data_IF_924242841700
#
_entry.id   IF_924242841700
#
_cell.length_a   1.000
_cell.length_b   1.000
_cell.length_c   1.000
_cell.angle_alpha   90.00
_cell.angle_beta   90.00
_cell.angle_gamma   90.00
#
_symmetry.space_group_name_H-M   'P 1'
#
loop_
_entity.id
_entity.type
_entity.pdbx_description
1 polymer ?
#
# COMPACT_ATOMS: atom_id res chain seq x y z
N UNK A 1 19.47 17.40 15.96
CA UNK A 1 18.48 16.28 15.82
C UNK A 1 17.21 16.57 14.99
N UNK A 2 17.20 16.00 14.16
CA UNK A 2 15.89 16.11 13.37
C UNK A 2 15.00 15.40 13.74
N UNK A 3 13.95 15.66 14.96
CA UNK A 3 12.61 15.07 14.76
C UNK A 3 12.46 14.58 13.93
N UNK A 4 12.70 12.63 13.80
CA UNK A 4 11.30 12.19 12.74
C UNK A 4 10.14 12.94 12.95
N UNK A 5 9.20 13.24 11.85
CA UNK A 5 7.82 13.33 11.97
C UNK A 5 7.09 12.07 12.62
N UNK A 6 6.00 12.56 13.36
CA UNK A 6 5.25 11.28 14.08
C UNK A 6 4.73 10.72 12.77
N UNK A 7 4.85 9.16 12.74
CA UNK A 7 4.11 8.42 11.63
C UNK A 7 5.67 7.67 10.82
N UNK A 8 7.43 8.43 10.62
CA UNK A 8 8.17 8.26 10.40
C UNK A 8 8.39 8.75 8.86
N UNK A 9 9.41 8.18 8.28
CA UNK A 9 9.55 9.01 6.90
C UNK A 9 10.12 7.78 5.73
N UNK A 10 9.01 7.39 5.17
CA UNK A 10 9.17 6.44 4.22
C UNK A 10 9.74 7.17 2.86
N UNK A 11 10.01 6.08 1.62
CA UNK A 11 10.32 6.54 0.17
C UNK A 11 9.41 5.59 -0.61
N UNK A 12 8.81 5.65 -1.78
CA UNK A 12 7.79 4.90 -2.61
C UNK A 12 8.43 5.07 -3.90
N UNK A 13 8.74 4.35 -4.44
CA UNK A 13 9.34 4.30 -6.04
C UNK A 13 8.10 3.49 -6.56
N UNK A 14 7.61 4.32 -7.81
CA UNK A 14 6.75 3.93 -8.65
C UNK A 14 7.22 3.28 -9.94
N UNK A 15 7.37 1.84 -10.11
CA UNK A 15 7.24 1.85 -11.85
C UNK A 15 6.33 1.21 -12.54
N UNK A 16 6.21 2.12 -13.05
CA UNK A 16 4.56 1.66 -13.99
C UNK A 16 4.63 0.49 -14.65
N UNK A 17 5.45 -0.20 -14.87
CA UNK A 17 5.63 -1.19 -16.06
C UNK A 17 4.90 -2.59 -15.39
N UNK A 18 3.81 -2.87 -16.50
CA UNK A 18 3.53 -4.33 -16.66
C UNK A 18 3.56 -5.08 -18.04
N UNK A 19 3.82 -6.64 -17.97
CA UNK A 19 3.54 -7.72 -19.27
C UNK A 19 2.00 -7.51 -19.66
N UNK A 20 1.07 -7.43 -18.51
CA UNK A 20 -0.28 -7.12 -18.86
C UNK A 20 -0.66 -6.74 -18.20
N UNK A 21 -2.24 -5.99 -18.46
CA UNK A 21 -2.95 -5.56 -17.34
C UNK A 21 -3.97 -6.18 -16.81
N UNK A 22 -4.71 -6.85 -15.45
CA UNK A 22 -5.51 -6.77 -14.96
C UNK A 22 -6.43 -6.37 -15.01
N UNK A 23 -7.66 -7.41 -15.12
CA UNK A 23 -8.94 -6.29 -15.68
C UNK A 23 -9.72 -5.83 -14.45
N UNK A 24 -9.17 -6.26 -13.50
CA UNK A 24 -9.85 -5.09 -12.43
C UNK A 24 -8.84 -3.77 -11.49
N UNK A 25 -7.49 -3.93 -12.49
CA UNK A 25 -6.28 -2.97 -11.54
C UNK A 25 -6.60 -1.05 -12.19
N UNK A 26 -6.65 -0.71 -11.21
CA UNK A 26 -6.84 0.88 -11.86
C UNK A 26 -5.68 1.23 -11.37
N UNK A 27 -4.29 0.67 -10.92
CA UNK A 27 -3.04 1.22 -10.69
C UNK A 27 -2.67 2.14 -11.89
N UNK A 28 -1.87 3.31 -11.84
CA UNK A 28 -0.77 3.27 -12.82
C UNK A 28 -0.21 2.50 -13.51
N UNK A 29 -0.47 1.95 -14.29
CA UNK A 29 0.50 0.84 -14.86
C UNK A 29 0.20 0.71 -16.78
N UNK A 30 1.30 0.67 -17.02
CA UNK A 30 1.23 0.87 -18.51
C UNK A 30 1.94 -0.69 -18.90
N UNK A 31 1.54 -1.49 -20.23
CA UNK A 31 2.08 -2.96 -20.39
C UNK A 31 2.90 -1.66 -22.13
N UNK A 32 4.11 -2.85 -21.72
CA UNK A 32 5.30 -2.76 -22.68
C UNK A 32 5.10 -3.45 -23.44
N UNK A 33 5.41 -3.89 -24.90
CA UNK A 33 5.57 -5.17 -25.58
C UNK A 33 7.13 -4.59 -25.62
N UNK A 34 7.68 -3.36 -26.37
CA UNK A 34 8.99 -3.10 -26.33
C UNK A 34 9.79 -3.04 -24.75
N UNK A 35 11.22 -3.29 -24.62
CA UNK A 35 11.89 -3.04 -23.96
C UNK A 35 12.06 -1.69 -23.89
N UNK A 36 11.85 -1.29 -21.85
CA UNK A 36 12.45 -0.05 -21.98
C UNK A 36 13.81 0.04 -21.49
N UNK A 37 14.09 1.29 -21.43
CA UNK A 37 15.71 1.75 -21.32
C UNK A 37 15.84 1.77 -19.58
N UNK A 38 15.82 0.88 -18.62
CA UNK A 38 15.85 0.89 -17.31
C UNK A 38 16.92 1.79 -16.82
N UNK A 39 18.33 1.43 -17.43
CA UNK A 39 19.47 2.71 -17.19
C UNK A 39 18.42 4.48 -16.81
N UNK A 40 17.81 4.34 -18.41
CA UNK A 40 17.67 5.83 -18.20
C UNK A 40 16.56 6.50 -17.27
N UNK A 41 15.23 4.82 -16.97
CA UNK A 41 14.26 5.25 -15.86
C UNK A 41 14.89 5.53 -14.65
N UNK A 42 16.12 4.74 -14.35
CA UNK A 42 17.00 4.83 -12.91
C UNK A 42 17.37 6.28 -13.12
N UNK A 43 18.16 6.98 -13.82
CA UNK A 43 18.69 8.24 -13.47
C UNK A 43 17.53 9.01 -13.58
N UNK A 44 15.92 9.08 -14.52
CA UNK A 44 15.28 9.93 -14.24
C UNK A 44 14.95 9.75 -12.46
N UNK A 45 14.68 8.32 -12.32
CA UNK A 45 14.24 8.48 -10.67
C UNK A 45 15.42 9.20 -9.61
N UNK A 46 16.71 8.79 -9.78
CA UNK A 46 17.52 9.44 -9.54
C UNK A 46 17.73 11.08 -8.96
N UNK A 47 17.62 11.63 -10.63
CA UNK A 47 17.30 13.09 -10.11
C UNK A 47 15.57 13.42 -9.41
N UNK A 48 15.21 12.95 -9.58
CA UNK A 48 13.63 13.22 -8.61
C UNK A 48 14.05 13.06 -7.00
N UNK A 49 14.52 11.96 -6.77
CA UNK A 49 14.70 11.74 -5.26
C UNK A 49 16.31 12.81 -4.85
N UNK A 50 16.67 13.30 -5.73
CA UNK A 50 17.98 14.76 -5.46
C UNK A 50 17.24 15.69 -5.12
N UNK A 51 16.10 16.20 -6.12
CA UNK A 51 15.35 16.89 -5.35
C UNK A 51 14.65 17.03 -4.56
N UNK A 52 13.91 15.75 -4.31
CA UNK A 52 13.31 16.00 -2.73
C UNK A 52 14.31 16.19 -1.40
N UNK A 53 15.39 14.99 -1.64
CA UNK A 53 16.65 15.69 -1.10
C UNK A 53 16.53 17.09 -0.36
N UNK A 54 16.74 17.86 -1.64
CA UNK A 54 16.98 19.41 -0.96
C UNK A 54 15.68 19.84 -0.24
N UNK A 55 14.77 19.66 -0.92
CA UNK A 55 13.26 19.59 0.22
C UNK A 55 13.03 19.53 1.73
N UNK A 56 13.84 18.16 1.96
CA UNK A 56 13.23 17.61 2.91
C UNK A 56 15.23 16.74 3.49
N UNK A 57 16.09 17.65 3.89
CA UNK A 57 17.57 16.93 4.11
C UNK A 57 17.27 16.43 5.33
N UNK A 58 18.68 15.86 5.77
CA UNK A 58 18.90 14.93 7.03
C UNK A 58 17.87 13.86 7.56
N UNK A 59 17.14 13.50 6.99
CA UNK A 59 15.95 12.24 7.17
C UNK A 59 16.49 11.10 7.41
N UNK A 60 16.21 10.71 8.54
CA UNK A 60 16.14 9.00 8.31
C UNK A 60 15.12 7.96 7.64
N UNK A 61 15.66 7.46 6.67
CA UNK A 61 14.52 6.85 5.93
C UNK A 61 14.04 5.24 6.74
N UNK A 62 12.91 5.34 7.49
CA UNK A 62 12.48 4.07 7.73
C UNK A 62 11.93 2.87 7.13
N UNK A 63 11.44 3.26 5.34
CA UNK A 63 11.37 2.23 4.52
C UNK A 63 11.66 2.97 3.43
N UNK A 64 11.76 1.80 2.22
CA UNK A 64 11.60 2.09 1.28
C UNK A 64 10.66 1.20 0.56
N UNK A 65 10.01 1.77 -0.56
CA UNK A 65 8.63 0.83 -1.21
C UNK A 65 8.60 0.80 -2.72
N UNK A 66 8.87 -0.28 -3.43
CA UNK A 66 8.97 -0.67 -4.58
C UNK A 66 7.44 -1.31 -5.33
N UNK A 67 6.68 -0.14 -5.99
CA UNK A 67 5.17 -0.49 -6.13
C UNK A 67 5.01 0.00 -7.78
N UNK A 68 3.48 -0.07 -7.82
CA UNK A 68 2.98 -0.06 -8.85
C UNK A 68 2.37 -0.58 -9.61
N UNK A 69 3.19 -0.71 -10.84
CA UNK A 69 2.85 -1.95 -12.25
C UNK A 69 3.43 -3.29 -11.54
N UNK A 70 4.23 -3.43 -12.00
CA UNK A 70 5.32 -4.48 -11.76
C UNK A 70 7.17 -4.41 -11.61
N UNK A 71 7.07 -3.95 -10.38
CA UNK A 71 8.47 -3.25 -9.46
C UNK A 71 9.55 -4.62 -10.07
N UNK A 72 9.13 -6.13 -9.96
CA UNK A 72 9.54 -7.43 -10.25
C UNK A 72 10.16 -7.29 -11.57
N UNK A 73 9.49 -6.58 -12.18
CA UNK A 73 10.35 -6.56 -13.89
C UNK A 73 12.19 -5.76 -14.20
N UNK A 74 12.19 -5.16 -12.91
CA UNK A 74 13.29 -4.03 -12.77
C UNK A 74 14.58 -4.84 -12.72
N UNK A 75 15.75 -4.82 -13.48
CA UNK A 75 16.97 -5.85 -13.23
C UNK A 75 17.71 -5.28 -11.87
N UNK A 76 17.86 -6.39 -11.35
CA UNK A 76 18.49 -5.92 -9.75
C UNK A 76 19.41 -4.94 -9.64
N UNK A 77 20.21 -4.64 -10.74
CA UNK A 77 21.36 -3.80 -10.71
C UNK A 77 20.38 -2.35 -11.06
N UNK A 78 19.11 -1.86 -11.00
CA UNK A 78 18.68 -0.87 -11.31
C UNK A 78 18.08 -0.91 -9.67
N UNK A 79 17.54 -1.70 -9.42
CA UNK A 79 17.05 -1.87 -8.12
C UNK A 79 18.15 -1.26 -7.00
N UNK A 80 19.61 -2.08 -7.02
CA UNK A 80 20.60 -1.49 -6.23
C UNK A 80 21.07 0.46 -6.28
N UNK A 81 20.66 0.12 -7.92
CA UNK A 81 21.49 1.71 -8.12
C UNK A 81 20.54 2.51 -7.38
N UNK A 82 19.05 2.35 -7.60
CA UNK A 82 18.24 3.76 -6.72
C UNK A 82 18.27 3.55 -5.20
N UNK A 83 18.79 2.45 -4.86
CA UNK A 83 19.27 2.10 -3.15
C UNK A 83 19.89 2.70 -2.52
N UNK A 84 21.40 2.72 -3.56
CA UNK A 84 22.78 3.19 -3.34
C UNK A 84 21.87 4.81 -3.47
N UNK A 85 21.54 5.56 -4.33
CA UNK A 85 21.39 6.61 -4.60
C UNK A 85 20.34 7.47 -3.44
N UNK A 86 19.21 6.60 -2.74
CA UNK A 86 18.53 7.02 -1.60
C UNK A 86 19.79 6.89 -0.85
N UNK A 87 20.52 5.98 -0.45
CA UNK A 87 22.11 5.96 1.01
C UNK A 87 22.74 7.09 0.56
N UNK A 88 22.74 7.87 -0.23
CA UNK A 88 23.76 9.25 -0.56
C UNK A 88 23.23 10.25 -0.40
N UNK A 89 21.52 10.11 -0.35
CA UNK A 89 20.87 11.47 -0.01
C UNK A 89 20.18 11.15 1.29
N UNK A 90 19.96 10.27 1.90
CA UNK A 90 19.75 10.18 3.20
C UNK A 90 20.04 8.97 4.16
N UNK A 91 20.07 9.56 5.48
CA UNK A 91 20.44 8.51 6.43
C UNK A 91 19.68 6.82 5.99
N UNK A 92 20.43 6.22 5.44
CA UNK A 92 19.54 4.56 5.09
C UNK A 92 20.28 3.70 6.34
N UNK A 93 19.54 3.61 7.42
CA UNK A 93 20.13 2.51 8.45
C UNK A 93 19.66 1.08 8.26
N UNK A 94 20.78 0.21 8.68
CA UNK A 94 20.40 -1.26 8.26
C UNK A 94 18.88 -2.25 8.65
N UNK A 95 18.69 -1.16 9.42
CA UNK A 95 16.63 -1.66 9.89
C UNK A 95 15.91 -1.05 9.42
N UNK A 96 15.91 -0.30 8.20
CA UNK A 96 15.06 0.18 7.04
C UNK A 96 14.45 -1.00 6.85
N UNK A 97 12.81 -1.10 6.44
CA UNK A 97 12.03 -1.67 5.36
C UNK A 97 12.28 -1.43 4.16
N UNK A 98 13.11 -2.67 3.68
CA UNK A 98 12.99 -2.45 1.78
C UNK A 98 12.28 -2.97 1.14
N UNK A 99 10.77 -2.92 0.72
CA UNK A 99 9.77 -3.76 0.23
C UNK A 99 9.61 -3.51 -1.02
N UNK A 100 9.33 -4.54 -2.05
CA UNK A 100 9.22 -5.12 -3.28
C UNK A 100 7.82 -5.56 -3.79
N UNK A 101 6.79 -5.20 -4.64
CA UNK A 101 6.10 -6.08 -5.13
C UNK A 101 6.31 -6.94 -6.26
N UNK A 102 5.92 -7.93 -6.32
CA UNK A 102 6.10 -9.17 -7.25
C UNK A 102 5.71 -9.82 -7.75
N UNK A 103 5.59 -10.53 -9.31
CA UNK A 103 4.34 -11.86 -9.40
C UNK A 103 4.93 -13.00 -9.61
N UNK A 104 4.41 -13.74 -8.92
CA UNK A 104 4.67 -14.91 -8.75
C UNK A 104 5.01 -16.44 -10.17
N UNK A 105 5.47 -15.13 -11.20
CA UNK A 105 5.92 -16.25 -12.10
C UNK A 105 7.47 -17.09 -11.86
N UNK A 106 7.27 -18.05 -12.92
CA UNK A 106 9.07 -18.59 -12.70
C UNK A 106 10.09 -17.62 -13.32
N UNK A 107 9.73 -16.81 -14.11
CA UNK A 107 10.86 -15.99 -14.47
C UNK A 107 11.37 -14.85 -13.44
N UNK A 108 10.34 -14.23 -12.78
CA UNK A 108 10.59 -13.07 -11.66
C UNK A 108 11.29 -13.62 -10.31
N UNK A 109 10.71 -15.16 -9.97
CA UNK A 109 11.71 -15.75 -8.86
C UNK A 109 12.88 -16.03 -9.09
N UNK A 110 13.49 -16.20 -10.42
CA UNK A 110 14.88 -16.41 -10.88
C UNK A 110 15.65 -15.16 -10.22
N UNK A 111 15.02 -13.86 -10.25
CA UNK A 111 15.58 -12.63 -9.79
C UNK A 111 15.43 -12.60 -8.31
N UNK A 112 14.58 -13.11 -7.32
CA UNK A 112 14.53 -12.94 -5.90
C UNK A 112 16.00 -12.78 -5.40
N UNK A 113 16.86 -13.96 -5.43
CA UNK A 113 18.06 -13.62 -5.27
C UNK A 113 19.02 -12.28 -5.45
N UNK A 114 19.16 -11.82 -6.37
CA UNK A 114 19.58 -10.39 -7.27
C UNK A 114 18.73 -9.21 -6.49
N UNK A 115 17.28 -9.70 -6.13
CA UNK A 115 16.76 -8.66 -5.39
C UNK A 115 17.34 -8.30 -3.91
N UNK A 116 17.41 -9.87 -3.21
CA UNK A 116 18.27 -9.73 -1.91
C UNK A 116 19.60 -8.79 -1.94
N UNK A 117 20.75 -9.05 -3.07
CA UNK A 117 21.46 -8.63 -3.13
C UNK A 117 21.58 -7.03 -3.31
N UNK A 118 20.99 -6.79 -3.89
CA UNK A 118 20.34 -5.20 -3.80
C UNK A 118 20.26 -4.60 -2.93
N UNK A 119 20.00 -5.22 -1.60
CA UNK A 119 19.27 -4.47 -0.60
C UNK A 119 17.70 -4.74 -0.19
N UNK A 120 17.13 -5.39 -1.27
CA UNK A 120 15.15 -5.49 -0.65
C UNK A 120 15.90 -6.42 0.55
N UNK A 121 14.91 -6.58 1.72
CA UNK A 121 14.72 -7.62 2.83
C UNK A 121 13.24 -7.52 3.06
N UNK A 122 12.24 -7.01 1.99
CA UNK A 122 10.76 -7.86 2.68
C UNK A 122 9.96 -7.82 1.07
N UNK A 123 9.67 -8.92 0.56
CA UNK A 123 8.92 -9.00 -0.40
C UNK A 123 7.51 -9.33 -0.08
N UNK A 124 6.65 -8.43 -1.13
CA UNK A 124 5.05 -8.95 -1.24
C UNK A 124 4.76 -9.47 -2.59
N UNK A 125 4.25 -10.80 -2.73
CA UNK A 125 3.91 -11.68 -4.14
C UNK A 125 2.58 -11.78 -4.48
N UNK A 126 2.06 -10.89 -5.28
CA UNK A 126 0.95 -10.57 -5.64
C UNK A 126 0.11 -12.48 -6.74
N UNK A 127 -0.20 -13.18 -5.50
CA UNK A 127 -0.75 -13.96 -5.70
C UNK A 127 -2.53 -14.12 -6.19
N UNK A 128 -3.07 -13.35 -5.38
CA UNK A 128 -4.70 -13.31 -5.77
C UNK A 128 -5.69 -14.21 -5.45
N UNK A 129 -5.16 -15.37 -5.84
CA UNK A 129 -6.01 -16.37 -5.99
C UNK A 129 -5.58 -17.73 -5.38
N UNK A 130 -5.96 -18.51 -5.04
CA UNK A 130 -5.42 -20.39 -4.61
C UNK A 130 -6.27 -21.25 -5.50
N UNK A 131 -6.64 -20.88 -6.61
CA UNK A 131 -7.58 -21.55 -7.39
C UNK A 131 -7.48 -20.91 -9.59
N UNK A 132 -6.98 -22.30 -10.07
CA UNK A 132 -6.65 -21.58 -11.37
C UNK A 132 -7.75 -21.01 -12.16
N UNK A 133 -9.14 -21.28 -12.14
CA UNK A 133 -9.97 -20.48 -12.52
C UNK A 133 -10.06 -19.20 -12.04
N UNK A 134 -10.12 -18.86 -10.87
CA UNK A 134 -10.32 -17.55 -10.21
C UNK A 134 -9.02 -16.62 -10.73
N UNK A 135 -7.78 -17.42 -10.68
CA UNK A 135 -6.88 -16.54 -11.80
C UNK A 135 -6.83 -16.32 -12.85
N UNK A 136 -7.63 -17.31 -13.67
CA UNK A 136 -7.98 -16.80 -15.44
C UNK A 136 -8.76 -15.52 -15.40
N UNK A 137 -9.67 -15.76 -14.20
CA UNK A 137 -11.07 -14.83 -14.31
C UNK A 137 -10.37 -13.60 -14.10
N UNK A 138 -9.30 -13.09 -12.91
CA UNK A 138 -8.95 -12.25 -12.31
C UNK A 138 -7.31 -11.33 -13.61
N UNK A 139 -7.29 -11.88 -14.71
CA UNK A 139 -6.07 -12.27 -15.52
C UNK A 139 -4.56 -12.13 -15.88
N UNK A 140 -4.52 -13.21 -14.41
CA UNK A 140 -3.71 -13.66 -13.94
C UNK A 140 -2.42 -14.84 -14.78
N UNK A 141 -1.78 -14.15 -15.05
CA UNK A 141 -0.68 -15.05 -15.97
C UNK A 141 0.48 -15.89 -15.06
N UNK A 142 -0.06 -16.51 -13.87
CA UNK A 142 0.65 -17.76 -12.98
C UNK A 142 -0.24 -18.44 -12.87
N UNK A 143 0.09 -19.65 -12.64
CA UNK A 143 -1.01 -20.74 -12.27
C UNK A 143 -0.77 -21.33 -10.49
N UNK A 144 -1.35 -21.38 -9.50
CA UNK A 144 -1.63 -21.68 -8.50
C UNK A 144 -0.25 -22.29 -8.03
N UNK A 145 0.15 -23.50 -8.72
CA UNK A 145 1.74 -24.22 -8.90
C UNK A 145 2.55 -23.12 -9.01
N UNK A 146 3.00 -22.39 -9.77
CA UNK A 146 3.74 -21.70 -9.68
C UNK A 146 4.19 -20.49 -8.51
N UNK A 147 2.57 -20.20 -8.14
CA UNK A 147 2.74 -19.14 -7.01
C UNK A 147 3.13 -19.50 -5.81
N UNK A 148 2.96 -20.63 -5.80
CA UNK A 148 3.14 -21.96 -4.71
C UNK A 148 4.56 -21.95 -4.16
N UNK A 149 5.60 -21.95 -5.37
CA UNK A 149 6.93 -22.08 -5.39
C UNK A 149 7.37 -21.17 -5.30
N UNK A 150 7.07 -19.34 -6.15
CA UNK A 150 7.31 -18.55 -5.96
C UNK A 150 7.68 -18.20 -4.20
N UNK A 151 5.98 -18.45 -3.78
CA UNK A 151 6.23 -18.44 -2.06
C UNK A 151 7.15 -18.96 -1.45
N UNK A 152 7.71 -20.39 -1.83
CA UNK A 152 9.17 -21.04 -1.33
C UNK A 152 9.98 -20.65 -1.55
N UNK A 153 10.09 -19.78 -2.70
CA UNK A 153 11.80 -19.71 -3.36
C UNK A 153 11.70 -18.04 -2.18
N UNK A 154 10.40 -17.45 -1.72
CA UNK A 154 10.97 -16.31 -1.64
C UNK A 154 11.13 -16.34 0.15
N UNK A 155 10.64 -16.83 0.82
CA UNK A 155 10.59 -17.36 1.65
C UNK A 155 11.90 -17.47 2.53
N UNK A 156 12.98 -18.27 1.44
CA UNK A 156 14.20 -18.84 1.39
C UNK A 156 15.19 -17.78 1.22
N UNK A 157 14.98 -16.71 0.62
CA UNK A 157 15.56 -15.67 0.15
C UNK A 157 15.35 -14.89 1.03
N UNK A 158 14.05 -14.36 1.79
CA UNK A 158 14.04 -13.09 2.33
C UNK A 158 14.13 -13.21 3.76
N UNK A 159 14.06 -12.10 4.54
CA UNK A 159 13.94 -12.48 6.08
C UNK A 159 12.39 -12.15 6.15
N UNK A 160 11.63 -11.11 5.24
CA UNK A 160 10.17 -10.95 5.43
C UNK A 160 9.72 -10.98 4.36
N UNK A 161 8.14 -11.89 3.99
CA UNK A 161 7.39 -12.14 2.64
C UNK A 161 6.12 -11.76 3.16
N UNK A 162 5.10 -11.24 2.60
CA UNK A 162 4.01 -11.42 2.26
C UNK A 162 3.08 -11.61 1.00
N UNK A 163 1.95 -12.24 0.55
CA UNK A 163 1.45 -12.45 -0.34
C UNK A 163 0.15 -11.95 -0.37
N UNK A 164 -0.50 -11.45 -1.36
CA UNK A 164 -1.79 -10.96 -1.54
C UNK A 164 -3.00 -11.72 -2.14
N UNK A 165 -4.45 -11.31 -1.77
CA UNK A 165 -5.21 -12.79 -2.11
C UNK A 165 -6.80 -11.44 -2.15
N UNK A 166 -7.07 -11.92 -3.26
CA UNK A 166 -8.60 -10.99 -3.41
C UNK A 166 -9.85 -12.10 -3.62
N UNK A 167 -10.79 -11.71 -2.40
CA UNK A 167 -12.10 -12.50 -2.24
C UNK A 167 -13.07 -11.46 -2.19
N UNK A 168 -14.25 -12.22 -1.82
CA UNK A 168 -15.34 -11.28 -2.32
C UNK A 168 -15.13 -11.46 -3.79
N UNK A 169 -14.65 -12.37 -4.93
CA UNK A 169 -15.25 -12.49 -6.17
C UNK A 169 -16.13 -13.04 -6.60
N UNK A 170 -16.80 -12.80 -7.80
CA UNK A 170 -17.87 -13.33 -8.74
C UNK A 170 -18.44 -14.70 -8.26
N UNK A 171 -19.24 -14.87 -7.58
CA UNK A 171 -19.97 -16.49 -7.23
C UNK A 171 -18.85 -17.01 -6.36
N UNK A 172 -18.30 -16.62 -5.72
CA UNK A 172 -17.42 -17.33 -4.36
C UNK A 172 -18.25 -17.42 -3.18
N UNK A 173 -18.32 -18.53 -2.99
CA UNK A 173 -18.84 -18.58 -1.67
C UNK A 173 -18.62 -18.65 -0.28
N UNK A 174 -18.50 -18.08 0.73
CA UNK A 174 -18.44 -18.00 2.35
C UNK A 174 -17.63 -19.78 2.61
N UNK A 175 -17.77 -20.60 2.16
CA UNK A 175 -17.49 -21.58 2.32
C UNK A 175 -15.81 -22.41 1.43
N UNK A 176 -16.02 -21.25 -0.05
CA UNK A 176 -14.91 -21.76 -0.32
C UNK A 176 -13.55 -20.83 0.30
N UNK A 177 -13.95 -19.65 0.57
CA UNK A 177 -13.10 -18.27 0.96
C UNK A 177 -12.57 -19.10 2.49
N UNK A 178 -13.02 -19.40 3.10
CA UNK A 178 -12.72 -20.13 4.34
C UNK A 178 -11.57 -21.61 3.73
N UNK A 179 -11.99 -22.31 3.25
CA UNK A 179 -11.15 -23.01 2.89
C UNK A 179 -10.11 -22.51 2.00
N UNK A 180 -9.88 -21.43 1.07
CA UNK A 180 -8.87 -20.62 0.67
C UNK A 180 -8.11 -19.95 1.77
N UNK A 181 -8.38 -19.07 2.09
CA UNK A 181 -8.15 -18.43 3.63
C UNK A 181 -7.04 -19.62 4.50
N UNK A 182 -8.04 -20.67 5.10
CA UNK A 182 -6.96 -21.28 5.87
C UNK A 182 -5.73 -21.94 4.93
N UNK A 183 -6.01 -22.33 3.65
CA UNK A 183 -4.58 -22.87 2.93
C UNK A 183 -3.47 -21.28 3.13
N UNK A 184 -4.22 -20.29 2.39
CA UNK A 184 -3.10 -19.64 2.30
C UNK A 184 -2.18 -19.22 3.51
N UNK A 185 -3.09 -18.95 5.21
CA UNK A 185 -2.74 -19.11 6.18
C UNK A 185 -1.89 -19.85 6.39
N UNK A 186 -1.41 -21.37 6.27
CA UNK A 186 -0.59 -22.09 6.44
C UNK A 186 0.54 -22.14 5.45
N UNK A 187 0.49 -21.34 4.32
CA UNK A 187 1.21 -20.75 3.08
C UNK A 187 2.07 -19.84 3.49
N UNK A 188 1.73 -18.71 4.33
CA UNK A 188 2.25 -17.38 5.05
C UNK A 188 3.16 -17.74 5.90
N UNK A 189 3.72 -16.69 6.19
CA UNK A 189 4.81 -16.45 6.79
C UNK A 189 4.54 -15.64 8.48
N UNK A 190 4.46 -14.33 8.45
CA UNK A 190 4.18 -13.31 9.08
C UNK A 190 3.15 -12.37 8.50
N UNK A 191 2.69 -12.76 7.42
CA UNK A 191 2.14 -11.47 6.75
C UNK A 191 1.09 -11.70 5.58
N UNK A 192 -0.01 -11.17 5.27
CA UNK A 192 -1.20 -11.73 4.08
C UNK A 192 -1.72 -10.02 4.16
N UNK A 193 -1.99 -9.86 2.38
CA UNK A 193 -2.63 -8.62 2.40
C UNK A 193 -4.20 -9.45 1.35
N UNK A 194 -5.62 -9.27 2.34
CA UNK A 194 -6.35 -9.44 2.11
C UNK A 194 -7.45 -8.39 1.14
N UNK A 195 -7.58 -8.22 0.47
CA UNK A 195 -8.33 -7.08 -0.55
C UNK A 195 -9.73 -8.03 -1.06
N UNK A 196 -10.79 -6.96 -0.48
CA UNK A 196 -11.88 -7.19 -0.88
C UNK A 196 -12.09 -6.71 -2.54
N UNK A 197 -12.48 -7.40 -2.98
CA UNK A 197 -12.93 -7.05 -4.83
C UNK A 197 -13.54 -5.84 -4.86
N UNK A 198 -12.59 -4.70 -5.30
CA UNK A 198 -14.60 -3.57 -5.98
C UNK A 198 -14.27 -3.04 -7.13
N UNK A 199 -15.07 -2.77 -7.76
CA UNK A 199 -15.15 -2.28 -8.91
C UNK A 199 -14.56 -0.73 -9.01
N UNK A 200 -13.28 -0.57 -9.87
CA UNK A 200 -12.88 0.29 -9.81
C UNK A 200 -12.91 1.38 -11.47
N UNK A 201 -13.29 2.56 -10.89
CA UNK A 201 -13.28 3.62 -12.17
C UNK A 201 -12.20 3.11 -13.69
N UNK A 202 -12.77 2.96 -15.07
CA UNK A 202 -11.52 2.58 -16.06
C UNK A 202 -10.94 1.54 -15.97
N UNK A 203 -11.32 0.74 -15.13
CA UNK A 203 -10.96 -0.84 -15.38
C UNK A 203 -11.65 -1.64 -16.86
N UNK A 204 -11.36 -2.91 -16.81
CA UNK A 204 -12.57 -3.17 -17.48
C UNK A 204 -13.36 -4.19 -16.72
N UNK A 205 -13.58 -4.87 -15.73
CA UNK A 205 -13.78 -4.95 -14.58
C UNK A 205 -15.34 -4.37 -14.71
N UNK A 206 -15.20 -2.82 -14.53
CA UNK A 206 -16.09 -1.58 -14.60
C UNK A 206 -16.78 -2.01 -15.53
N UNK A 207 -16.50 -1.83 -16.72
CA UNK A 207 -16.94 -1.70 -18.18
C UNK A 207 -17.97 -3.28 -18.19
N UNK A 208 -17.48 -4.39 -17.90
CA UNK A 208 -18.20 -6.04 -17.88
C UNK A 208 -19.31 -5.72 -17.09
N UNK A 209 -18.92 -5.06 -15.41
CA UNK A 209 -20.13 -4.83 -14.71
C UNK A 209 -21.32 -4.15 -15.48
N UNK A 210 -20.70 -3.06 -15.74
CA UNK A 210 -21.82 -2.01 -16.49
C UNK A 210 -22.80 -2.24 -17.79
N UNK A 211 -22.30 -3.30 -18.99
CA UNK A 211 -22.30 -4.16 -19.53
C UNK A 211 -23.40 -5.71 -18.79
N UNK A 212 -23.48 -5.81 -17.40
CA UNK A 212 -24.08 -6.81 -17.14
C UNK A 212 -23.40 -8.35 -17.12
N UNK A 213 -22.00 -8.01 -17.40
CA UNK A 213 -21.37 -9.51 -17.61
C UNK A 213 -20.55 -9.71 -16.59
N UNK A 214 -20.59 -8.87 -15.82
CA UNK A 214 -19.71 -9.32 -14.99
C UNK A 214 -20.67 -9.20 -13.04
N UNK A 215 -21.33 -10.10 -12.11
CA UNK A 215 -22.17 -9.72 -11.18
C UNK A 215 -21.00 -9.66 -9.98
N UNK A 216 -21.04 -8.40 -9.23
CA UNK A 216 -20.68 -8.51 -8.14
C UNK A 216 -21.44 -9.29 -7.17
N UNK A 217 -20.58 -9.51 -5.96
CA UNK A 217 -21.43 -10.59 -4.93
C UNK A 217 -22.23 -9.85 -3.58
N UNK A 218 -23.55 -10.49 -3.56
CA UNK A 218 -24.05 -9.45 -2.43
C UNK A 218 -23.45 -9.10 -1.51
N UNK A 219 -23.42 -7.51 -1.21
CA UNK A 219 -23.26 -7.40 -0.42
C UNK A 219 -22.79 -7.85 1.51
N UNK A 220 -24.22 -8.45 1.56
CA UNK A 220 -24.16 -9.23 3.30
C UNK A 220 -22.77 -10.38 2.78
N UNK A 221 -23.38 -10.95 1.78
CA UNK A 221 -22.04 -12.04 1.77
C UNK A 221 -21.05 -11.51 2.24
N UNK A 222 -20.58 -10.70 1.35
CA UNK A 222 -19.05 -9.69 1.55
C UNK A 222 -18.89 -9.61 2.59
N UNK A 223 -19.75 -8.92 3.51
CA UNK A 223 -19.74 -8.54 4.95
C UNK A 223 -19.02 -9.54 6.01
N UNK A 224 -20.38 -10.93 5.46
CA UNK A 224 -20.30 -12.61 6.00
C UNK A 224 -18.31 -12.71 5.72
N UNK A 225 -17.60 -12.52 4.83
CA UNK A 225 -16.19 -12.81 4.21
C UNK A 225 -15.63 -12.43 5.52
N UNK A 226 -15.82 -10.90 4.89
CA UNK A 226 -14.98 -9.59 6.00
C UNK A 226 -14.71 -10.38 7.57
N UNK A 227 -16.09 -10.51 7.87
CA UNK A 227 -16.42 -11.24 9.37
C UNK A 227 -15.28 -12.69 9.62
N UNK A 228 -15.87 -13.04 9.36
CA UNK A 228 -14.66 -14.19 8.78
C UNK A 228 -13.68 -14.39 8.58
N UNK A 229 -12.90 -13.77 7.89
CA UNK A 229 -11.93 -13.24 6.97
C UNK A 229 -10.85 -12.77 8.53
N UNK A 230 -11.47 -11.62 9.38
CA UNK A 230 -11.03 -11.32 10.85
C UNK A 230 -10.61 -12.09 11.62
N UNK A 231 -11.84 -13.17 12.34
CA UNK A 231 -11.94 -14.25 13.13
C UNK A 231 -10.75 -15.30 12.56
N UNK A 232 -11.15 -15.86 11.93
CA UNK A 232 -9.74 -16.82 11.21
C UNK A 232 -8.06 -16.41 11.29
N UNK A 233 -8.20 -15.20 11.27
CA UNK A 233 -6.76 -14.42 10.95
C UNK A 233 -6.57 -14.36 12.34
N UNK A 234 -7.27 -13.75 13.38
CA UNK A 234 -6.83 -13.42 14.28
C UNK A 234 -6.88 -14.50 15.31
N UNK A 235 -7.67 -15.60 15.32
CA UNK A 235 -7.24 -17.07 15.97
C UNK A 235 -6.03 -17.49 15.65
N UNK A 236 -5.85 -17.86 14.29
CA UNK A 236 -4.26 -17.99 13.95
C UNK A 236 -3.25 -16.89 14.10
N UNK A 237 -3.31 -16.11 14.62
CA UNK A 237 -2.30 -15.69 15.34
C UNK A 237 -1.74 -14.49 14.62
N UNK A 238 -2.36 -14.49 13.54
CA UNK A 238 -2.50 -12.69 12.14
C UNK A 238 -3.47 -11.79 12.53
N UNK A 239 -3.65 -11.23 13.52
CA UNK A 239 -4.86 -10.00 13.15
C UNK A 239 -4.62 -9.33 12.80
N UNK A 240 -5.59 -8.26 12.06
CA UNK A 240 -5.54 -7.30 11.34
C UNK A 240 -4.67 -6.65 12.35
N UNK A 241 -3.99 -5.53 11.52
CA UNK A 241 -3.65 -4.16 11.94
C UNK A 241 -3.78 -2.88 11.06
N UNK A 242 -4.40 -3.01 9.86
CA UNK A 242 -5.24 -2.04 9.61
C UNK A 242 -6.31 -3.06 8.18
N UNK A 243 -6.87 -2.66 7.64
CA UNK A 243 -8.37 -2.71 7.08
C UNK A 243 -8.21 -4.02 6.23
N UNK A 244 -7.04 -3.93 5.21
CA UNK A 244 -6.72 -5.31 4.87
C UNK A 244 -5.55 -6.14 4.89
N UNK A 245 -4.62 -5.60 5.58
CA UNK A 245 -3.65 -6.09 6.48
C UNK A 245 -3.88 -7.11 7.49
N UNK A 246 -2.68 -8.17 7.39
CA UNK A 246 -3.06 -9.20 8.28
C UNK A 246 -1.26 -9.68 9.13
N UNK A 247 -1.19 -9.68 10.29
CA UNK A 247 0.04 -9.27 10.40
C UNK A 247 0.64 -10.41 11.79
N UNK A 248 1.40 -11.15 11.89
CA UNK A 248 1.97 -11.54 13.67
C UNK A 248 2.30 -10.65 13.74
N UNK A 249 2.71 -10.15 15.65
CA UNK A 249 3.45 -9.14 16.29
C UNK A 249 4.77 -8.84 15.52
N UNK A 250 4.47 -7.90 15.84
CA UNK A 250 6.27 -7.22 15.32
C UNK A 250 6.59 -7.29 13.29
N UNK A 251 5.68 -7.76 12.78
CA UNK A 251 5.63 -7.94 11.40
C UNK A 251 4.75 -7.23 10.69
N UNK A 252 4.19 -6.10 11.13
CA UNK A 252 3.29 -4.64 10.03
C UNK A 252 4.24 -4.53 8.58
N UNK A 253 3.32 -4.50 7.86
CA UNK A 253 4.80 -3.00 6.81
C UNK A 253 5.10 -1.91 7.20
N UNK A 254 5.66 -1.42 7.52
CA UNK A 254 6.27 -0.33 8.17
C UNK A 254 6.01 0.63 6.49
N UNK A 255 6.27 0.59 5.73
CA UNK A 255 5.21 1.44 4.35
C UNK A 255 3.98 1.52 4.70
N UNK A 256 3.49 0.80 5.19
CA UNK A 256 1.73 1.24 4.99
C UNK A 256 1.46 1.64 6.62
N UNK A 257 2.51 1.42 6.99
CA UNK A 257 2.16 2.12 8.89
C UNK A 257 2.41 3.82 8.72
N UNK A 258 3.47 4.21 7.74
CA UNK A 258 3.42 5.35 7.68
C UNK A 258 2.55 6.07 7.38
N UNK A 259 1.75 5.52 6.03
CA UNK A 259 0.81 6.12 5.24
C UNK A 259 -0.26 6.32 6.18
N UNK A 260 -0.67 5.20 7.18
CA UNK A 260 -1.66 5.03 7.78
C UNK A 260 -1.87 6.16 9.54
N UNK A 261 -0.44 6.35 9.61
CA UNK A 261 -0.06 7.10 10.90
C UNK A 261 0.19 8.50 9.86
N UNK A 262 -0.20 8.79 9.10
CA UNK A 262 0.40 10.35 8.29
C UNK A 262 1.58 10.57 8.69
N UNK A 263 2.31 9.61 7.99
CA UNK A 263 3.96 10.07 7.96
C UNK A 263 4.32 11.35 7.17
N UNK A 264 5.23 11.07 6.73
CA UNK A 264 6.11 11.84 5.61
C UNK A 264 6.75 10.69 4.41
N UNK A 265 6.53 10.97 3.34
CA UNK A 265 6.66 10.34 1.90
C UNK A 265 6.71 11.02 0.61
N UNK A 266 8.13 10.65 0.33
CA UNK A 266 8.30 10.78 -0.77
C UNK A 266 8.12 9.87 -2.02
N UNK A 267 7.38 10.56 -3.13
CA UNK A 267 6.73 9.70 -3.95
C UNK A 267 7.74 9.66 -5.19
N UNK A 268 8.46 9.13 -6.43
CA UNK A 268 8.99 9.51 -7.39
C UNK A 268 8.48 7.94 -8.53
N UNK A 269 8.70 8.36 -9.34
CA UNK A 269 8.36 7.82 -10.70
C UNK A 269 6.76 8.30 -11.24
N UNK A 270 6.75 7.53 -12.42
CA UNK A 270 5.60 8.17 -13.09
C UNK A 270 4.06 7.90 -12.35
N UNK A 271 3.53 8.87 -11.96
CA UNK A 271 1.91 9.10 -11.20
C UNK A 271 2.09 8.69 -9.73
N UNK A 272 3.84 8.68 -9.32
CA UNK A 272 3.69 8.88 -7.46
C UNK A 272 3.17 9.98 -6.80
N UNK A 273 2.75 9.67 -5.82
CA UNK A 273 2.58 10.83 -4.55
C UNK A 273 3.13 10.90 -3.48
N UNK A 274 3.38 11.54 -2.86
CA UNK A 274 3.92 12.02 -1.68
C UNK A 274 3.26 13.20 -0.77
N UNK A 275 3.73 12.91 0.71
CA UNK A 275 3.73 13.71 1.66
C UNK A 275 4.49 14.13 2.22
N UNK A 276 5.04 15.31 2.40
CA UNK A 276 6.24 16.07 2.99
C UNK A 276 6.20 17.21 3.87
N UNK A 277 6.66 17.57 5.30
CA UNK A 277 6.93 18.24 5.85
C UNK A 277 7.61 18.74 5.78
N UNK A 278 7.85 20.47 5.31
CA UNK A 278 9.22 20.91 5.23
C UNK A 278 9.81 21.95 6.53
N UNK A 279 10.76 22.11 6.37
CA UNK A 279 11.43 22.59 7.37
C UNK A 279 10.57 23.77 8.18
N UNK A 280 9.44 24.86 7.47
CA UNK A 280 9.07 25.77 8.10
C UNK A 280 7.82 25.00 8.44
N UNK A 281 7.53 23.88 8.98
CA UNK A 281 6.64 23.40 9.01
C UNK A 281 5.14 23.10 8.10
N UNK A 282 5.33 23.52 6.81
CA UNK A 282 4.68 23.35 5.26
C UNK A 282 3.65 21.97 5.30
N UNK A 283 3.17 21.61 5.44
CA UNK A 283 2.63 20.17 4.82
C UNK A 283 2.51 20.24 3.35
N UNK A 284 3.12 19.51 2.26
CA UNK A 284 3.00 19.28 1.17
C UNK A 284 2.31 18.01 0.47
N UNK A 285 1.61 18.21 -0.33
CA UNK A 285 0.65 17.06 -1.50
C UNK A 285 1.88 17.21 -2.64
N UNK A 286 2.56 16.13 -3.15
CA UNK A 286 3.12 16.08 -4.49
C UNK A 286 2.48 14.74 -5.07
N UNK A 287 2.43 15.43 -6.53
CA UNK A 287 1.77 13.88 -7.41
C UNK A 287 2.50 14.59 -8.60
N UNK A 288 3.06 13.54 -9.21
CA UNK A 288 3.89 13.74 -10.87
C UNK A 288 2.81 12.88 -11.69
N UNK A 289 3.74 13.46 -13.05
CA UNK A 289 3.03 13.13 -13.88
C UNK A 289 2.54 11.01 -14.37
N UNK A 290 1.48 11.32 -15.35
CA UNK A 290 1.08 9.48 -14.58
C UNK A 290 1.61 8.94 -16.37
N UNK A 291 1.89 9.82 -17.34
CA UNK A 291 2.26 8.62 -18.53
C UNK A 291 3.52 8.82 -18.52
N UNK A 292 4.20 7.82 -18.89
CA UNK A 292 5.54 7.29 -18.30
C UNK A 292 6.48 8.14 -19.01
N UNK A 293 6.62 8.08 -20.53
CA UNK A 293 6.97 8.71 -21.33
C UNK A 293 7.43 10.63 -21.34
N UNK A 294 5.82 10.90 -20.38
CA UNK A 294 5.37 12.25 -20.53
C UNK A 294 6.37 12.75 -19.24
N UNK A 295 6.21 11.87 -18.37
CA UNK A 295 7.33 12.12 -16.84
C UNK A 295 8.72 11.98 -17.31
N UNK A 296 9.23 11.42 -17.52
CA UNK A 296 10.47 11.07 -18.28
C UNK A 296 11.08 12.29 -18.91
N UNK A 297 10.06 12.89 -19.71
CA UNK A 297 11.10 14.16 -20.46
C UNK A 297 10.70 15.47 -19.67
N UNK A 298 9.73 15.42 -18.32
CA UNK A 298 9.18 16.65 -17.75
C UNK A 298 10.65 16.93 -17.03
N UNK A 299 11.22 15.10 -16.29
CA UNK A 299 12.55 14.78 -15.43
C UNK A 299 13.80 15.37 -16.16
N UNK A 300 14.15 15.09 -17.56
CA UNK A 300 14.93 15.45 -18.29
C UNK A 300 15.06 17.01 -18.56
N UNK A 301 13.93 17.84 -18.50
CA UNK A 301 13.89 19.33 -18.93
C UNK A 301 13.69 20.34 -17.85
N UNK A 302 13.25 19.69 -16.65
CA UNK A 302 12.77 20.46 -15.51
C UNK A 302 13.60 19.81 -14.62
N UNK A 303 14.06 18.39 -14.03
CA UNK A 303 14.56 17.82 -13.16
C UNK A 303 13.82 17.54 -12.23
N UNK A 304 12.83 16.91 -12.56
CA UNK A 304 11.19 16.46 -12.23
C UNK A 304 10.48 16.31 -12.73
N UNK A 305 9.56 15.05 -12.21
CA UNK A 305 8.20 14.95 -13.15
C UNK A 305 7.28 15.31 -12.59
N UNK A 306 6.78 16.16 -11.19
CA UNK A 306 5.82 16.89 -10.59
C UNK A 306 4.49 17.58 -11.23
N UNK A 307 3.83 17.56 -11.18
CA UNK A 307 2.71 18.38 -11.80
C UNK A 307 1.66 18.87 -10.57
N UNK A 308 1.95 18.79 -9.33
CA UNK A 308 1.25 19.43 -8.40
C UNK A 308 1.96 19.58 -6.83
N UNK A 309 1.90 20.50 -6.22
CA UNK A 309 2.69 20.90 -5.16
C UNK A 309 1.76 21.60 -4.40
N UNK A 310 0.77 21.03 -3.61
CA UNK A 310 -0.55 21.75 -3.03
C UNK A 310 -0.13 21.80 -1.55
N UNK A 311 0.26 22.88 -0.93
CA UNK A 311 0.10 23.06 0.39
C UNK A 311 -0.93 22.88 1.01
N UNK A 312 -0.83 21.94 1.96
CA UNK A 312 -2.67 21.69 2.54
C UNK A 312 -2.29 22.25 3.78
N UNK A 313 -3.86 22.88 3.79
CA UNK A 313 -4.23 23.84 5.10
C UNK A 313 -4.32 22.95 6.26
N UNK A 314 -4.55 23.68 7.40
CA UNK A 314 -5.00 22.59 8.72
C UNK A 314 -6.03 21.62 8.74
N UNK A 315 -6.59 22.15 7.81
CA UNK A 315 -8.46 21.24 8.51
C UNK A 315 -8.41 19.79 7.09
N UNK A 316 -7.50 20.01 5.90
CA UNK A 316 -7.10 19.04 5.08
C UNK A 316 -6.18 18.07 5.69
N UNK A 317 -5.08 18.56 6.57
CA UNK A 317 -4.17 17.86 7.50
C UNK A 317 -4.85 17.16 8.09
N UNK A 318 -6.19 17.53 9.28
CA UNK A 318 -6.67 17.06 9.70
C UNK A 318 -7.86 16.00 8.90
N UNK A 319 -8.44 16.16 8.22
CA UNK A 319 -9.15 15.41 7.23
C UNK A 319 -8.27 13.89 7.04
N UNK A 320 -7.14 14.27 6.63
CA UNK A 320 -6.45 12.97 5.94
C UNK A 320 -5.74 12.26 6.96
N UNK A 321 -5.58 12.58 8.17
CA UNK A 321 -5.04 12.21 9.42
C UNK A 321 -6.24 10.88 10.00
N UNK A 322 -7.23 11.89 9.59
CA UNK A 322 -8.54 11.15 10.53
C UNK A 322 -9.28 10.09 9.42
N UNK A 323 -8.69 10.15 7.85
CA UNK A 323 -9.19 9.15 6.89
C UNK A 323 -8.12 8.13 7.20
N UNK A 324 -6.79 8.41 7.21
CA UNK A 324 -5.85 7.42 7.03
C UNK A 324 -5.60 6.88 8.67
N UNK A 325 -5.93 7.36 9.99
CA UNK A 325 -5.78 6.73 10.93
C UNK A 325 -6.81 5.91 11.39
N UNK A 326 -7.77 6.32 10.94
CA UNK A 326 -9.35 5.51 11.49
C UNK A 326 -9.24 4.21 10.69
N UNK A 327 -8.53 3.61 9.95
CA UNK A 327 -8.14 2.12 8.95
C UNK A 327 -7.14 1.34 10.30
N UNK A 328 -6.47 1.81 10.94
CA UNK A 328 -5.94 1.13 12.22
C UNK A 328 -6.23 0.96 13.32
N UNK A 329 -6.64 -0.54 13.65
CA UNK A 329 -6.38 -0.99 15.01
C UNK A 329 -6.31 -0.67 15.65
N UNK A 330 -4.81 0.53 15.80
CA UNK A 330 -4.03 1.27 16.54
C UNK A 330 -5.37 2.36 17.16
N UNK A 331 -6.18 2.82 15.78
CA UNK A 331 -6.39 4.28 15.92
C UNK A 331 -5.76 5.40 15.76
N UNK A 332 -6.43 6.59 15.87
CA UNK A 332 -5.82 7.94 16.02
C UNK A 332 -5.35 8.26 17.40
N UNK A 333 -4.46 9.12 17.36
CA UNK A 333 -3.59 10.31 18.50
C UNK A 333 -4.81 11.47 18.47
N UNK A 334 -5.55 11.49 19.53
CA UNK A 334 -6.63 12.27 19.19
C UNK A 334 -5.72 14.04 19.48
N UNK A 335 -5.07 14.12 20.81
CA UNK A 335 -4.22 15.79 20.89
C UNK A 335 -3.30 15.53 19.47
N UNK A 336 -3.09 14.62 18.80
CA UNK A 336 -2.11 14.72 17.05
C UNK A 336 -3.20 15.31 16.06
N UNK A 337 -4.04 15.05 16.21
CA UNK A 337 -5.21 15.24 15.47
C UNK A 337 -6.01 16.87 15.47
N UNK A 338 -6.26 17.27 17.07
CA UNK A 338 -6.24 18.83 17.29
C UNK A 338 -5.22 19.55 17.19
N UNK A 339 -4.01 19.16 17.26
CA UNK A 339 -2.72 20.05 16.59
C UNK A 339 -2.64 20.19 15.64
N UNK A 340 -2.86 18.85 14.40
CA UNK A 340 -2.62 19.45 12.95
C UNK A 340 -4.15 19.98 12.75
N UNK A 341 -4.98 19.45 12.75
CA UNK A 341 -6.65 20.23 12.12
C UNK A 341 -6.65 21.31 12.94
N UNK A 342 -6.48 21.57 14.13
CA UNK A 342 -6.82 23.01 14.99
C UNK A 342 -8.56 22.72 15.39
N UNK A 343 -8.83 21.46 15.04
CA UNK A 343 -10.45 21.31 15.37
C UNK A 343 -10.41 20.36 16.69
N UNK A 344 -11.69 20.50 17.27
CA UNK A 344 -12.04 19.28 18.26
C UNK A 344 -13.20 18.31 18.04
N UNK A 345 -13.50 17.40 18.19
CA UNK A 345 -14.05 16.06 18.05
C UNK A 345 -15.48 17.05 18.67
N UNK A 346 -16.86 17.12 17.42
CA UNK A 346 -17.96 17.70 18.40
C UNK A 346 -18.55 16.45 19.18
N UNK A 347 -18.57 16.84 20.78
CA UNK A 347 -18.61 16.05 21.54
C UNK A 347 -19.88 15.10 21.87
N UNK A 348 -20.96 15.61 21.22
CA UNK A 348 -22.53 14.99 20.92
C UNK A 348 -22.23 13.90 19.99
N UNK A 349 -21.32 13.97 18.42
CA UNK A 349 -21.25 13.41 17.92
C UNK A 349 -20.36 12.42 18.26
N UNK A 350 -19.60 12.42 19.21
CA UNK A 350 -18.32 11.78 19.32
C UNK A 350 -19.10 10.50 20.28
N UNK A 351 -19.75 11.03 21.69
CA UNK A 351 -20.59 10.89 22.45
C UNK A 351 -21.72 9.14 21.63
N UNK A 352 -22.61 9.73 20.75
CA UNK A 352 -23.16 9.05 20.07
C UNK A 352 -22.28 7.81 19.40
N UNK A 353 -21.45 8.06 18.83
CA UNK A 353 -20.58 6.77 18.09
C UNK A 353 -19.98 6.15 19.39
N UNK A 354 -19.98 6.30 20.12
CA UNK A 354 -19.72 5.26 21.45
C UNK A 354 -20.58 4.89 22.12
N UNK A 355 -22.11 5.23 22.55
CA UNK A 355 -23.29 4.59 22.43
C UNK A 355 -23.58 4.00 21.53
N UNK A 356 -23.36 4.11 20.76
CA UNK A 356 -23.91 2.95 18.98
C UNK A 356 -22.88 1.90 19.01
N UNK A 357 -21.85 2.07 20.03
CA UNK A 357 -20.59 0.86 19.97
C UNK A 357 -19.74 1.10 18.85
N UNK A 358 -19.72 2.16 17.64
CA UNK A 358 -18.79 2.38 16.67
C UNK A 358 -17.53 2.68 16.74
N UNK A 359 -16.87 3.61 17.85
CA UNK A 359 -16.02 3.73 18.58
C UNK A 359 -15.70 3.49 19.66
N UNK A 360 -14.10 3.46 20.36
CA UNK A 360 -13.83 3.34 22.09
C UNK A 360 -12.60 3.96 22.10
N UNK A 361 -12.19 4.38 23.08
CA UNK A 361 -11.03 4.75 23.42
C UNK A 361 -10.20 3.60 24.33
N UNK A 362 -8.98 3.46 23.69
CA UNK A 362 -8.26 2.59 23.92
C UNK A 362 -7.00 2.78 25.30
N UNK A 363 -7.10 4.13 25.31
CA UNK A 363 -6.01 4.77 26.09
C UNK A 363 -6.72 6.37 26.48
N UNK A 364 -6.19 7.08 26.93
CA UNK A 364 -6.66 8.58 27.38
C UNK A 364 -6.69 9.60 26.40
N UNK A 365 -5.81 9.13 25.21
CA UNK A 365 -5.43 9.70 24.10
C UNK A 365 -5.87 8.90 22.78
N UNK A 366 -5.84 7.91 22.50
CA UNK A 366 -6.51 6.67 21.39
C UNK A 366 -7.82 6.71 21.22
N UNK A 367 -8.40 7.10 19.83
CA UNK A 367 -9.25 6.46 19.66
C UNK A 367 -9.18 6.12 18.79
N UNK A 368 -10.28 4.48 18.36
CA UNK A 368 -10.06 3.71 17.18
C UNK A 368 -12.13 3.46 16.98
N UNK A 369 -11.97 2.88 15.57
CA UNK A 369 -13.53 1.92 15.36
C UNK A 369 -13.03 0.14 16.26
N UNK A 370 -14.73 0.60 16.72
CA UNK A 370 -14.94 -1.08 17.04
C UNK A 370 -14.89 -2.09 15.84
N UNK A 371 -14.87 -3.37 16.38
CA UNK A 371 -15.29 -4.18 15.34
C UNK A 371 -16.51 -3.70 14.90
N UNK A 372 -17.58 -3.73 15.60
CA UNK A 372 -18.54 -3.40 14.98
C UNK A 372 -18.92 -1.79 14.06
N UNK A 373 -17.71 -1.43 14.30
CA UNK A 373 -17.40 0.24 13.51
C UNK A 373 -16.68 0.39 12.58
N UNK A 374 -15.63 -0.72 12.37
CA UNK A 374 -14.99 -1.01 11.09
C UNK A 374 -16.12 -1.47 9.73
N UNK A 375 -16.96 -2.27 9.77
CA UNK A 375 -17.60 -2.02 8.52
C UNK A 375 -18.33 -1.13 7.96
N UNK A 376 -18.26 -0.36 9.19
CA UNK A 376 -19.54 1.33 8.76
C UNK A 376 -17.71 2.64 8.78
N UNK A 377 -16.25 2.36 8.42
CA UNK A 377 -15.68 2.96 8.73
C UNK A 377 -15.79 3.99 8.36
N UNK A 378 -16.19 4.08 6.93
CA UNK A 378 -16.30 5.42 6.20
C UNK A 378 -17.60 6.49 6.79
N UNK A 379 -18.92 5.98 7.26
CA UNK A 379 -19.65 7.15 8.01
C UNK A 379 -19.25 7.24 9.33
N UNK A 380 -18.42 6.34 10.04
CA UNK A 380 -17.80 6.96 11.41
C UNK A 380 -16.89 7.97 11.48
N UNK A 381 -15.64 8.00 9.64
CA UNK A 381 -14.81 8.70 9.65
C UNK A 381 -15.94 10.15 9.52
N UNK A 382 -17.14 9.92 8.69
CA UNK A 382 -17.82 11.06 7.65
C UNK A 382 -18.14 11.96 9.19
N UNK A 383 -19.02 11.21 10.01
CA UNK A 383 -19.47 11.24 11.45
C UNK A 383 -18.31 12.08 12.47
N UNK A 384 -16.85 11.96 12.40
CA UNK A 384 -15.97 12.10 13.22
C UNK A 384 -15.55 13.70 12.41
N UNK A 385 -15.34 13.84 11.18
CA UNK A 385 -14.93 15.26 10.76
C UNK A 385 -15.80 15.92 10.42
N UNK A 386 -17.40 15.82 10.82
CA UNK A 386 -18.23 17.17 10.50
C UNK A 386 -18.24 17.65 12.01
N UNK A 387 -18.61 19.26 11.35
CA UNK A 387 -18.28 20.02 13.13
C UNK A 387 -19.81 20.06 13.64
#
# INVERSE_FOLDING_TARGET
>A
MTVSPAGGFGIYVHWPFCLAKCPYCDFNSHVRHQPVSQEHYAKALATELARYAEMVPGRTVDSIFFGGGTPSLMEPKIVETILNEVARLWHLPDTAEISMEANPTSVEATRFAGYRSAGVNRLSVGIQALDDKELKILGRQHSVSEAIQAVEIARKTFPRISFDLIYARPNQTLKAWEQELNRAIDLAADHLSMYQLTIESGTMFQRLYAAGKLEMLDPDLAADMFDLTQEITAARGLPAYEVSNHAAPDAQCLHNLIYWRYGDYVGVGPGAHGRLTLEDGTKLATSTEKHPETWLGLVETKGHGAISEDRLVRDEQGDELLLMGMRLHEGIDVPRYEQLSGRQFNPQRLLNLQENGMVEWVSNTRLRATQTGFPLLNAVIAELASD
#
